data_IF_626231603705
#
_entry.id   IF_626231603705
#
_cell.length_a   1.000
_cell.length_b   1.000
_cell.length_c   1.000
_cell.angle_alpha   90.00
_cell.angle_beta   90.00
_cell.angle_gamma   90.00
#
_symmetry.space_group_name_H-M   'P 1'
#
loop_
_entity.id
_entity.type
_entity.pdbx_description
1 polymer ?
#
# COMPACT_ATOMS: atom_id res chain seq x y z
N UNK A 1 70.57 -46.81 24.36
CA UNK A 1 69.84 -47.88 24.65
C UNK A 1 68.47 -47.92 24.18
N UNK A 2 67.65 -48.96 23.82
CA UNK A 2 66.58 -49.03 23.09
C UNK A 2 65.34 -49.12 24.12
N UNK A 3 64.14 -49.47 23.88
CA UNK A 3 63.27 -50.30 22.75
C UNK A 3 62.33 -49.93 21.91
N UNK A 4 62.12 -50.05 20.93
CA UNK A 4 61.37 -51.40 20.07
C UNK A 4 60.11 -51.25 20.89
N UNK A 5 58.70 -51.72 19.70
CA UNK A 5 58.29 -52.55 18.82
C UNK A 5 57.17 -52.17 18.58
N UNK A 6 56.11 -52.40 17.46
CA UNK A 6 56.65 -53.71 15.66
C UNK A 6 55.37 -52.45 15.15
N UNK A 7 55.83 -53.08 13.83
CA UNK A 7 54.93 -53.11 12.92
C UNK A 7 53.31 -53.77 12.42
N UNK A 8 52.53 -52.93 11.16
CA UNK A 8 51.53 -53.67 10.37
C UNK A 8 50.62 -52.93 9.73
N UNK A 9 49.96 -52.81 8.53
CA UNK A 9 50.56 -52.55 7.56
C UNK A 9 49.25 -53.67 6.39
N UNK A 10 48.90 -53.39 5.39
CA UNK A 10 47.95 -53.54 4.64
C UNK A 10 46.87 -52.77 4.31
N UNK A 11 45.67 -52.58 3.51
CA UNK A 11 45.96 -52.80 2.21
C UNK A 11 45.31 -52.29 1.22
N UNK A 12 45.57 -51.77 -0.58
CA UNK A 12 44.76 -51.45 -1.29
C UNK A 12 44.73 -52.54 -2.02
N UNK A 13 43.42 -52.89 -2.42
CA UNK A 13 42.72 -53.77 -3.54
C UNK A 13 41.57 -52.71 -3.89
N UNK A 14 41.20 -52.59 -5.04
CA UNK A 14 40.29 -52.66 -6.30
C UNK A 14 39.03 -53.93 -6.25
N UNK A 15 37.65 -53.96 -6.06
CA UNK A 15 37.37 -53.97 -7.65
C UNK A 15 35.69 -54.69 -7.66
N UNK A 16 35.00 -54.29 -8.86
CA UNK A 16 33.67 -55.04 -9.36
C UNK A 16 32.33 -55.14 -8.10
N UNK A 17 31.46 -54.66 -8.04
CA UNK A 17 30.12 -53.80 -9.15
C UNK A 17 29.66 -55.30 -9.37
N UNK A 18 27.78 -54.81 -9.76
CA UNK A 18 27.00 -56.16 -9.77
C UNK A 18 26.05 -56.13 -8.52
N UNK A 19 25.32 -55.18 -8.00
CA UNK A 19 23.71 -55.37 -7.73
C UNK A 19 23.21 -56.54 -7.50
N UNK A 20 22.48 -55.85 -5.73
CA UNK A 20 21.06 -56.83 -6.52
C UNK A 20 20.52 -55.93 -4.90
N UNK A 21 18.88 -55.60 -4.84
CA UNK A 21 17.97 -55.16 -4.08
C UNK A 21 18.38 -54.38 -2.66
N UNK A 22 17.27 -53.91 -2.31
CA UNK A 22 16.63 -53.36 -1.00
C UNK A 22 16.76 -51.87 -0.55
N UNK A 23 16.85 -51.56 -1.21
CA UNK A 23 16.72 -49.87 -0.48
C UNK A 23 15.78 -48.47 -1.55
N UNK A 24 14.34 -49.02 -1.16
CA UNK A 24 13.46 -47.88 -1.68
C UNK A 24 13.58 -46.67 -0.63
N UNK A 25 14.57 -45.68 -1.33
CA UNK A 25 14.13 -44.23 -0.18
C UNK A 25 13.21 -43.61 -0.65
N UNK A 26 11.58 -44.12 -0.17
CA UNK A 26 10.70 -43.00 0.14
C UNK A 26 11.44 -41.83 1.51
N UNK A 27 12.06 -41.22 0.62
CA UNK A 27 12.08 -39.57 0.97
C UNK A 27 10.84 -39.60 1.70
N UNK A 28 10.40 -39.53 2.50
CA UNK A 28 9.28 -38.89 3.50
C UNK A 28 9.00 -37.66 3.08
N UNK A 29 8.56 -36.58 1.95
CA UNK A 29 7.88 -35.91 1.92
C UNK A 29 7.11 -35.80 2.86
N UNK A 30 7.46 -35.05 4.26
CA UNK A 30 6.84 -34.21 5.11
C UNK A 30 6.17 -32.98 4.43
N UNK A 31 4.86 -33.79 3.62
CA UNK A 31 4.00 -32.63 3.87
C UNK A 31 3.42 -32.05 4.32
N UNK A 32 3.96 -30.95 4.44
CA UNK A 32 3.78 -29.85 5.68
C UNK A 32 2.31 -29.44 5.58
N UNK A 33 1.25 -30.00 5.62
CA UNK A 33 -0.26 -29.69 5.29
C UNK A 33 -0.14 -27.91 5.01
N UNK A 34 -0.47 -27.59 4.22
CA UNK A 34 -0.84 -26.69 3.79
C UNK A 34 -2.69 -26.83 4.64
N UNK A 35 -2.48 -25.92 5.31
CA UNK A 35 -3.85 -25.22 6.25
C UNK A 35 -4.08 -24.40 5.03
N UNK A 36 -4.81 -25.29 3.94
CA UNK A 36 -6.06 -24.46 3.04
C UNK A 36 -6.72 -23.53 3.87
N UNK A 37 -6.72 -22.50 3.64
CA UNK A 37 -8.08 -21.96 4.70
C UNK A 37 -9.47 -21.88 3.75
N UNK A 38 -10.03 -23.23 4.42
CA UNK A 38 -11.11 -23.64 3.93
C UNK A 38 -12.88 -22.76 3.85
N UNK A 39 -12.42 -21.60 4.10
CA UNK A 39 -13.20 -20.04 3.46
C UNK A 39 -13.52 -20.41 2.43
N UNK A 40 -14.87 -19.71 2.06
CA UNK A 40 -15.44 -19.60 0.79
C UNK A 40 -15.21 -17.62 0.66
N UNK A 41 -14.45 -17.11 0.28
CA UNK A 41 -14.11 -16.26 -0.27
C UNK A 41 -15.25 -15.02 -1.13
N UNK A 42 -15.89 -14.25 -0.69
CA UNK A 42 -16.97 -13.32 -1.88
C UNK A 42 -16.23 -13.11 -2.63
N UNK A 43 -15.20 -12.19 -2.82
CA UNK A 43 -14.08 -11.45 -2.92
C UNK A 43 -12.94 -11.62 -2.54
N UNK A 44 -11.81 -11.28 -3.76
CA UNK A 44 -10.32 -11.04 -3.61
C UNK A 44 -10.40 -10.06 -2.47
N UNK A 45 -10.94 -8.89 -2.25
CA UNK A 45 -10.34 -8.02 -1.55
C UNK A 45 -10.83 -8.47 0.15
N UNK A 46 -11.73 -9.44 0.23
CA UNK A 46 -12.16 -10.02 1.19
C UNK A 46 -11.04 -10.60 1.61
N UNK A 47 -10.93 -11.67 0.80
CA UNK A 47 -9.40 -12.54 0.93
C UNK A 47 -7.97 -11.48 1.29
N UNK A 48 -8.11 -10.75 0.65
CA UNK A 48 -6.76 -9.72 0.81
C UNK A 48 -6.77 -9.01 2.23
N UNK A 49 -8.02 -8.76 2.76
CA UNK A 49 -8.10 -8.29 4.49
C UNK A 49 -8.18 -9.30 5.39
N UNK A 50 -8.47 -10.26 5.03
CA UNK A 50 -8.39 -11.55 5.83
C UNK A 50 -7.03 -12.08 6.10
N UNK A 51 -6.33 -11.84 4.97
CA UNK A 51 -4.46 -12.50 5.23
C UNK A 51 -3.88 -11.38 5.48
N UNK A 52 -4.51 -10.48 5.82
CA UNK A 52 -3.68 -8.96 6.51
C UNK A 52 -3.83 -8.70 7.60
N UNK A 53 -5.20 -9.13 8.36
CA UNK A 53 -6.03 -9.26 9.56
C UNK A 53 -5.71 -10.52 10.60
N UNK A 54 -5.56 -12.20 9.75
CA UNK A 54 -5.82 -13.03 11.23
C UNK A 54 -4.56 -13.67 11.10
N UNK A 55 -4.40 -14.89 12.12
CA UNK A 55 -2.94 -15.36 12.36
C UNK A 55 -2.34 -15.82 11.19
N UNK A 56 -3.34 -16.27 10.54
CA UNK A 56 -2.73 -16.74 9.22
C UNK A 56 -1.94 -15.81 8.25
N UNK A 57 -1.50 -14.67 8.40
CA UNK A 57 -1.20 -13.29 8.01
C UNK A 57 0.77 -14.01 8.00
N UNK A 58 1.38 -14.23 9.29
CA UNK A 58 2.44 -14.72 9.32
C UNK A 58 3.50 -15.77 9.17
N UNK A 59 2.17 -16.92 9.10
CA UNK A 59 1.82 -18.38 8.14
C UNK A 59 2.56 -18.54 7.24
N UNK A 60 3.51 -18.76 6.64
CA UNK A 60 4.03 -19.21 5.30
C UNK A 60 3.40 -20.26 4.35
N UNK A 61 3.60 -20.27 3.21
CA UNK A 61 2.94 -21.17 2.49
C UNK A 61 3.61 -22.24 1.34
N UNK A 62 4.98 -21.85 2.56
CA UNK A 62 6.25 -22.57 1.82
C UNK A 62 7.35 -22.07 2.04
N UNK A 63 8.56 -23.38 1.44
CA UNK A 63 9.93 -22.80 1.61
C UNK A 63 10.80 -22.42 0.00
N UNK A 64 11.43 -21.33 0.01
CA UNK A 64 12.54 -21.44 -1.15
C UNK A 64 13.52 -22.03 -1.31
N UNK A 65 14.32 -23.01 -2.28
CA UNK A 65 15.53 -23.26 -2.14
C UNK A 65 16.69 -22.08 -1.54
N UNK A 66 16.59 -21.31 -1.11
CA UNK A 66 17.35 -19.84 -0.96
C UNK A 66 17.15 -19.99 0.59
N UNK A 67 16.23 -20.71 1.21
CA UNK A 67 15.95 -20.59 2.70
C UNK A 67 14.94 -19.57 3.17
N UNK A 68 14.70 -18.81 2.14
CA UNK A 68 13.19 -17.30 2.18
C UNK A 68 11.91 -18.38 2.59
N UNK A 69 10.57 -17.74 3.02
CA UNK A 69 9.86 -18.01 3.27
C UNK A 69 8.86 -17.98 1.96
N UNK A 70 8.06 -18.69 1.52
CA UNK A 70 6.87 -18.44 0.59
C UNK A 70 5.64 -17.72 0.86
N UNK A 71 5.44 -16.60 0.75
CA UNK A 71 4.54 -16.04 0.52
C UNK A 71 3.01 -15.83 -0.81
N UNK A 72 2.03 -15.32 -0.36
CA UNK A 72 0.98 -14.98 -1.04
C UNK A 72 0.78 -13.13 -0.88
N UNK A 73 0.50 -12.28 -1.91
CA UNK A 73 0.02 -11.20 -1.99
C UNK A 73 -0.25 -10.20 -0.48
N UNK A 74 -1.51 -10.99 -0.15
CA UNK A 74 -2.08 -11.01 0.84
C UNK A 74 -2.18 -11.10 2.16
N UNK A 75 -0.50 -11.93 2.37
CA UNK A 75 0.48 -11.65 3.46
C UNK A 75 1.68 -10.46 3.52
N UNK A 76 1.73 -9.68 2.36
CA UNK A 76 2.86 -8.38 2.58
C UNK A 76 3.37 -8.44 3.82
N UNK A 77 2.52 -8.17 4.86
CA UNK A 77 3.13 -8.09 6.35
C UNK A 77 4.35 -8.94 6.51
N UNK A 78 4.24 -10.47 6.22
CA UNK A 78 4.55 -10.73 6.71
C UNK A 78 5.98 -11.06 5.66
N UNK A 79 5.58 -11.23 4.14
CA UNK A 79 7.24 -11.05 3.41
C UNK A 79 8.31 -9.88 3.68
N UNK A 80 7.47 -8.50 4.28
CA UNK A 80 8.02 -7.49 4.42
C UNK A 80 8.94 -7.98 6.01
N UNK A 81 8.11 -8.41 6.76
CA UNK A 81 8.68 -8.65 8.12
C UNK A 81 10.24 -9.45 8.06
N UNK A 82 10.31 -10.24 7.14
CA UNK A 82 11.45 -11.55 6.73
C UNK A 82 12.34 -10.59 6.08
N UNK A 83 12.23 -9.26 5.07
CA UNK A 83 13.16 -8.47 4.46
C UNK A 83 13.77 -7.78 5.49
N UNK A 84 13.11 -7.50 6.72
CA UNK A 84 13.50 -6.80 8.04
C UNK A 84 14.79 -7.68 8.60
N UNK A 85 14.46 -9.19 8.80
CA UNK A 85 14.83 -9.58 9.70
C UNK A 85 15.97 -9.61 9.16
N UNK A 86 16.48 -10.12 8.19
CA UNK A 86 17.52 -9.95 6.83
C UNK A 86 18.33 -8.50 7.07
N UNK A 87 17.73 -7.46 6.85
CA UNK A 87 18.37 -6.85 6.87
C UNK A 87 18.99 -6.23 8.06
N UNK A 88 18.32 -6.66 9.32
CA UNK A 88 19.07 -6.20 10.88
C UNK A 88 20.40 -7.23 10.82
N UNK A 89 19.81 -9.02 10.39
CA UNK A 89 20.94 -9.63 10.58
C UNK A 89 22.52 -9.10 9.59
N UNK A 90 21.73 -8.87 8.65
CA UNK A 90 23.05 -8.03 7.62
C UNK A 90 23.95 -7.01 7.71
N UNK A 91 23.34 -5.62 9.00
CA UNK A 91 23.68 -4.70 10.24
C UNK A 91 24.25 -5.16 11.21
N UNK A 92 23.45 -6.39 11.64
CA UNK A 92 24.60 -6.84 12.90
C UNK A 92 25.55 -7.67 12.21
N UNK A 93 25.61 -8.10 11.26
CA UNK A 93 26.92 -8.95 10.53
C UNK A 93 26.30 -10.51 10.86
N UNK A 94 25.36 -10.99 11.36
CA UNK A 94 24.98 -11.50 11.83
C UNK A 94 24.76 -12.33 9.59
N UNK A 95 25.34 -14.05 9.92
CA UNK A 95 25.11 -14.39 8.83
C UNK A 95 23.82 -14.73 8.26
N UNK A 96 23.18 -14.64 7.15
CA UNK A 96 21.69 -15.05 6.71
C UNK A 96 21.90 -15.69 5.23
N UNK A 97 21.55 -16.89 5.18
CA UNK A 97 21.32 -17.37 3.32
C UNK A 97 20.38 -16.94 2.82
N UNK A 98 19.69 -16.40 3.22
CA UNK A 98 18.54 -16.02 2.66
C UNK A 98 18.89 -14.38 1.96
N UNK A 99 20.16 -14.04 2.65
CA UNK A 99 20.82 -12.49 2.10
C UNK A 99 20.84 -12.34 0.14
N UNK A 100 21.43 -13.25 -0.40
CA UNK A 100 22.14 -13.95 -1.58
C UNK A 100 21.06 -13.47 -2.68
N UNK A 101 19.37 -13.93 -2.01
CA UNK A 101 18.15 -14.08 -3.01
C UNK A 101 17.34 -12.54 -2.84
N UNK A 102 17.77 -11.29 -2.50
CA UNK A 102 17.46 -10.26 -1.44
C UNK A 102 17.53 -9.62 -3.29
N UNK A 103 16.42 -9.11 -4.00
CA UNK A 103 16.27 -8.04 -5.20
C UNK A 103 16.65 -6.36 -4.39
N UNK A 104 17.89 -6.24 -3.30
CA UNK A 104 17.76 -4.98 -2.49
C UNK A 104 19.10 -4.93 -2.18
N UNK A 105 19.95 -3.67 -2.94
CA UNK A 105 21.13 -3.24 -2.75
C UNK A 105 21.71 -2.87 -1.29
N UNK A 106 22.77 -3.42 -0.57
CA UNK A 106 23.46 -2.97 0.14
C UNK A 106 23.00 -1.49 1.18
N UNK A 107 23.43 -0.70 0.70
CA UNK A 107 22.81 0.35 0.75
C UNK A 107 21.35 0.80 1.42
N UNK A 108 20.04 -0.06 0.37
CA UNK A 108 19.16 0.07 0.88
C UNK A 108 19.27 -0.84 2.10
N UNK A 109 19.26 -1.97 2.74
CA UNK A 109 18.94 -2.95 3.33
C UNK A 109 20.00 -2.16 4.71
N UNK A 110 21.39 -1.16 5.01
CA UNK A 110 21.63 -0.63 5.65
C UNK A 110 20.47 0.76 5.76
N UNK A 111 19.64 1.02 5.23
CA UNK A 111 18.92 2.03 5.09
C UNK A 111 17.63 2.03 6.25
N UNK A 112 17.35 0.57 6.01
CA UNK A 112 15.73 0.11 6.38
C UNK A 112 15.08 0.34 7.39
N UNK A 113 16.15 0.46 8.74
CA UNK A 113 15.54 0.61 10.17
C UNK A 113 15.02 2.20 10.41
N UNK A 114 15.85 3.68 9.61
CA UNK A 114 15.72 4.71 9.30
C UNK A 114 14.55 5.09 8.51
N UNK A 115 14.25 4.71 7.01
CA UNK A 115 13.19 4.70 6.65
C UNK A 115 12.86 3.18 5.89
N UNK A 116 11.65 2.62 6.78
CA UNK A 116 11.05 1.27 6.44
C UNK A 116 10.24 1.31 4.68
N UNK A 117 10.31 0.29 4.54
CA UNK A 117 9.20 -0.11 3.23
C UNK A 117 7.84 0.08 3.92
N UNK A 118 6.91 1.06 2.75
CA UNK A 118 5.93 1.63 3.41
C UNK A 118 4.77 0.35 4.19
N UNK A 119 4.98 -0.91 4.06
CA UNK A 119 3.89 -1.85 4.61
C UNK A 119 4.53 -2.28 6.34
N UNK A 120 5.39 -1.72 6.38
CA UNK A 120 6.39 -2.16 7.72
C UNK A 120 5.53 -1.71 9.01
N UNK A 121 4.48 -1.09 9.12
CA UNK A 121 4.32 0.13 10.17
C UNK A 121 2.84 -0.82 10.72
N UNK A 122 2.52 -1.69 10.09
CA UNK A 122 1.28 -2.48 10.32
C UNK A 122 1.83 -3.14 11.46
N UNK A 123 0.69 -3.38 12.60
CA UNK A 123 0.67 -3.76 13.77
C UNK A 123 0.80 -5.42 13.74
N UNK A 124 2.31 -6.24 14.71
CA UNK A 124 2.05 -7.57 14.34
C UNK A 124 0.70 -8.41 14.83
N UNK A 125 -0.07 -7.43 15.43
CA UNK A 125 -1.08 -8.48 16.25
C UNK A 125 -2.84 -7.43 15.47
N UNK A 126 -3.21 -6.84 14.69
CA UNK A 126 -4.25 -6.05 14.43
C UNK A 126 -5.32 -6.12 15.46
N UNK A 127 -5.70 -7.70 15.66
CA UNK A 127 -7.14 -7.54 15.98
C UNK A 127 -7.02 -8.12 17.58
N UNK A 128 -5.75 -8.01 18.42
CA UNK A 128 -6.52 -8.74 19.46
C UNK A 128 -6.28 -7.69 21.15
N UNK A 129 -5.69 -6.72 20.74
CA UNK A 129 -6.94 -5.44 21.53
C UNK A 129 -7.93 -4.89 21.40
N UNK A 130 -8.51 -4.68 23.01
CA UNK A 130 -9.89 -3.64 22.06
C UNK A 130 -9.91 -2.75 21.80
N UNK A 131 -9.75 -2.37 20.17
CA UNK A 131 -9.81 -1.50 19.95
C UNK A 131 -10.82 -0.62 19.79
N UNK A 132 -10.90 0.31 19.79
CA UNK A 132 -12.52 1.54 19.93
C UNK A 132 -12.13 1.98 18.51
N UNK A 133 -13.73 0.88 18.07
CA UNK A 133 -13.93 1.32 16.55
C UNK A 133 -14.39 2.64 16.03
N UNK A 134 -13.38 3.31 15.50
CA UNK A 134 -13.43 4.86 14.78
C UNK A 134 -14.81 4.98 13.96
N UNK A 135 -15.16 3.83 13.03
CA UNK A 135 -15.70 3.82 11.97
C UNK A 135 -17.20 3.09 11.59
N UNK A 136 -17.90 3.67 10.68
CA UNK A 136 -19.68 2.40 10.64
C UNK A 136 -18.82 1.92 9.68
N UNK A 137 -19.96 0.81 8.84
CA UNK A 137 -20.12 0.40 7.52
C UNK A 137 -20.18 1.45 6.56
N UNK A 138 -20.65 2.59 6.58
CA UNK A 138 -20.87 3.52 5.64
C UNK A 138 -19.07 4.62 5.41
N UNK A 139 -18.98 4.48 6.50
CA UNK A 139 -17.77 5.45 6.46
C UNK A 139 -16.33 4.59 6.40
N UNK A 140 -16.46 3.37 6.67
CA UNK A 140 -15.06 2.49 6.31
C UNK A 140 -15.39 2.03 4.75
N UNK A 141 -16.22 2.33 4.07
CA UNK A 141 -16.19 2.54 2.64
C UNK A 141 -15.81 3.47 2.22
N UNK A 142 -15.95 4.89 2.10
CA UNK A 142 -15.54 5.94 1.95
C UNK A 142 -14.30 5.93 2.70
N UNK A 143 -13.47 5.51 3.79
CA UNK A 143 -12.16 5.50 3.69
C UNK A 143 -11.09 4.30 3.15
N UNK A 144 -11.95 3.57 2.36
CA UNK A 144 -11.24 2.55 1.73
C UNK A 144 -11.19 2.49 0.11
N UNK A 145 -12.36 3.33 -0.22
CA UNK A 145 -12.35 4.16 -1.33
C UNK A 145 -11.02 5.37 -1.53
N UNK A 146 -11.84 6.20 -0.50
CA UNK A 146 -10.78 7.75 -0.63
C UNK A 146 -10.25 7.68 1.03
N UNK A 147 -9.05 7.05 1.20
CA UNK A 147 -8.38 7.20 2.62
C UNK A 147 -8.20 8.88 2.61
N UNK A 148 -8.05 9.02 3.71
CA UNK A 148 -7.33 10.67 4.47
C UNK A 148 -5.97 10.49 4.46
N UNK A 149 -5.23 11.68 4.37
CA UNK A 149 -4.37 12.15 4.72
C UNK A 149 -3.75 12.96 6.22
N UNK A 150 -2.59 12.93 6.21
CA UNK A 150 -2.89 13.84 7.74
C UNK A 150 -2.02 14.93 7.37
N UNK A 151 -2.60 16.70 7.62
CA UNK A 151 -2.59 17.83 7.81
C UNK A 151 -2.32 18.36 8.71
N UNK A 152 -1.05 19.42 8.59
CA UNK A 152 -0.25 20.39 9.56
C UNK A 152 -0.80 21.47 9.28
N UNK A 153 -1.53 22.63 9.68
CA UNK A 153 -1.50 24.05 9.18
C UNK A 153 -1.85 23.94 7.40
N UNK A 154 -1.73 24.77 7.17
CA UNK A 154 -1.48 24.94 5.33
C UNK A 154 -0.96 23.73 5.02
N UNK A 155 -0.06 22.62 5.38
CA UNK A 155 0.62 21.44 4.75
C UNK A 155 0.20 20.13 5.27
N UNK A 156 -0.66 19.68 3.79
CA UNK A 156 -1.51 18.40 3.68
C UNK A 156 -0.04 17.33 3.52
N UNK A 157 -0.36 16.08 4.03
CA UNK A 157 0.47 14.72 3.17
C UNK A 157 -0.93 13.99 2.65
N UNK A 158 -0.20 13.34 1.50
CA UNK A 158 -1.29 12.64 0.84
C UNK A 158 -1.34 11.19 1.62
N UNK A 159 -2.69 10.39 1.45
CA UNK A 159 -2.77 9.33 2.53
C UNK A 159 -1.81 8.09 2.33
N UNK A 160 -1.39 7.41 3.33
CA UNK A 160 -0.51 6.44 2.96
C UNK A 160 -1.09 4.95 3.10
N UNK A 161 -2.07 5.21 3.02
CA UNK A 161 -2.67 3.59 3.19
C UNK A 161 -3.05 3.40 2.01
N UNK A 162 -3.12 2.13 1.05
CA UNK A 162 -3.46 1.45 -0.18
C UNK A 162 -5.00 1.89 -0.22
N UNK A 163 -5.54 1.82 -1.57
CA UNK A 163 -6.71 2.51 -1.32
C UNK A 163 -7.68 1.19 -2.09
N UNK A 164 -8.96 0.30 -1.69
CA UNK A 164 -9.53 -0.38 -3.13
C UNK A 164 -10.65 0.36 -3.54
N UNK A 165 -10.21 0.88 -5.08
CA UNK A 165 -11.12 1.43 -5.65
C UNK A 165 -12.27 0.75 -6.00
N UNK A 166 -13.85 1.23 -5.88
CA UNK A 166 -15.12 0.83 -6.06
C UNK A 166 -15.21 -0.36 -5.40
N UNK A 167 -14.76 -0.34 -3.82
CA UNK A 167 -14.76 -2.07 -3.13
C UNK A 167 -16.75 -1.14 -2.31
N UNK A 168 -17.80 -1.78 -2.09
CA UNK A 168 -19.12 -1.50 -1.92
C UNK A 168 -19.16 -1.71 -0.76
N UNK A 169 -20.89 -1.79 -0.31
CA UNK A 169 -20.86 -1.69 1.14
C UNK A 169 -21.20 -3.02 1.11
N UNK A 170 -21.74 -3.90 0.47
CA UNK A 170 -21.71 -5.27 0.50
C UNK A 170 -20.54 -5.97 0.94
N UNK A 171 -19.45 -5.70 0.14
CA UNK A 171 -18.12 -6.07 0.24
C UNK A 171 -17.75 -5.94 1.91
N UNK A 172 -17.89 -4.21 2.29
CA UNK A 172 -17.47 -4.03 3.63
C UNK A 172 -18.14 -4.86 4.47
N UNK A 173 -19.70 -5.46 4.06
CA UNK A 173 -20.37 -6.24 4.74
C UNK A 173 -19.86 -7.91 5.57
N UNK A 174 -19.54 -8.25 3.88
CA UNK A 174 -18.57 -9.47 3.77
C UNK A 174 -17.31 -9.71 4.90
N UNK A 175 -16.37 -8.24 4.85
CA UNK A 175 -15.40 -8.40 5.56
C UNK A 175 -15.69 -8.39 7.29
N UNK A 176 -16.89 -7.75 7.31
CA UNK A 176 -17.39 -7.49 8.88
C UNK A 176 -17.96 -8.57 9.47
N UNK A 177 -18.89 -9.86 8.78
CA UNK A 177 -19.07 -11.16 9.11
C UNK A 177 -17.70 -11.73 9.64
N UNK A 178 -16.91 -11.56 8.86
CA UNK A 178 -15.54 -12.35 9.02
C UNK A 178 -14.67 -11.88 10.13
N UNK A 179 -14.81 -10.73 10.55
CA UNK A 179 -13.67 -9.81 11.24
C UNK A 179 -14.43 -9.66 12.34
N UNK A 180 -15.63 -9.09 12.93
CA UNK A 180 -16.49 -9.18 13.80
C UNK A 180 -16.20 -7.78 14.48
N UNK A 181 -15.64 -6.91 13.58
CA UNK A 181 -14.75 -5.76 14.40
C UNK A 181 -15.58 -4.57 14.16
N UNK A 182 -16.66 -4.42 13.50
CA UNK A 182 -17.04 -3.44 13.72
C UNK A 182 -18.94 -3.70 13.41
N UNK A 183 -19.27 -2.28 14.29
CA UNK A 183 -20.42 -2.81 15.48
C UNK A 183 -21.71 -2.75 13.76
N UNK A 184 -22.72 -3.57 14.41
CA UNK A 184 -24.04 -3.47 13.19
C UNK A 184 -24.03 -2.09 14.04
N UNK A 185 -24.75 -1.27 13.09
CA UNK A 185 -25.61 -0.11 13.00
C UNK A 185 -27.26 -0.20 13.89
N UNK A 186 -27.65 0.65 14.14
CA UNK A 186 -29.26 0.71 14.47
C UNK A 186 -29.75 1.45 13.44
N UNK A 187 -30.30 0.62 12.57
CA UNK A 187 -31.64 1.33 11.57
C UNK A 187 -31.83 2.36 11.58
N UNK A 188 -32.24 2.84 12.91
CA UNK A 188 -33.10 4.47 13.20
C UNK A 188 -31.31 5.12 13.06
N UNK A 189 -31.12 5.75 11.78
CA UNK A 189 -29.93 6.73 11.67
C UNK A 189 -30.49 8.20 12.58
N UNK A 190 -30.15 8.63 12.96
CA UNK A 190 -30.12 10.17 13.74
C UNK A 190 -30.08 11.22 12.74
N UNK A 191 -30.20 11.50 11.84
CA UNK A 191 -30.50 12.56 11.10
C UNK A 191 -30.04 13.42 11.45
N UNK A 192 -28.30 14.10 11.79
CA UNK A 192 -27.98 15.33 11.99
C UNK A 192 -28.60 16.53 11.33
N UNK A 193 -27.80 17.80 11.86
CA UNK A 193 -27.90 19.23 11.61
C UNK A 193 -26.52 19.81 11.38
N UNK A 194 -25.91 20.33 10.24
CA UNK A 194 -24.80 20.94 9.32
C UNK A 194 -24.62 22.11 10.10
N UNK A 195 -25.75 22.81 10.33
CA UNK A 195 -25.59 24.29 10.75
C UNK A 195 -25.34 24.31 12.34
N UNK A 196 -25.73 23.57 12.91
CA UNK A 196 -25.50 23.37 14.43
C UNK A 196 -24.41 22.48 14.81
N UNK A 197 -23.71 21.22 13.97
CA UNK A 197 -22.41 20.42 14.14
C UNK A 197 -21.40 21.85 14.02
N UNK A 198 -21.59 22.67 12.83
CA UNK A 198 -20.84 23.88 12.24
C UNK A 198 -20.78 24.60 13.48
N UNK A 199 -21.89 25.33 14.02
CA UNK A 199 -21.82 25.83 15.33
C UNK A 199 -20.87 25.41 16.15
N UNK A 200 -21.10 24.40 16.88
CA UNK A 200 -20.64 23.64 17.99
C UNK A 200 -19.07 23.49 17.64
N UNK A 201 -18.65 22.98 16.59
CA UNK A 201 -17.59 22.69 15.83
C UNK A 201 -16.56 24.27 15.87
N UNK A 202 -17.24 25.56 15.67
CA UNK A 202 -16.88 26.90 15.66
C UNK A 202 -16.37 27.05 17.00
N UNK A 203 -17.18 26.64 18.00
CA UNK A 203 -17.24 27.04 19.43
C UNK A 203 -16.31 26.57 20.70
N UNK A 204 -16.19 24.97 20.27
CA UNK A 204 -15.54 24.05 20.87
C UNK A 204 -14.47 23.30 20.25
N UNK A 205 -14.44 23.03 18.94
CA UNK A 205 -13.35 21.90 18.13
C UNK A 205 -12.56 22.86 17.71
N UNK A 206 -12.47 24.00 17.34
CA UNK A 206 -12.36 24.53 15.94
C UNK A 206 -11.07 24.87 16.56
N UNK A 207 -10.49 25.40 18.10
CA UNK A 207 -9.19 25.70 18.70
C UNK A 207 -7.80 24.88 18.16
N UNK A 208 -8.52 23.43 18.03
CA UNK A 208 -7.44 22.37 17.92
C UNK A 208 -7.69 21.53 16.56
N UNK A 209 -8.71 21.70 16.17
CA UNK A 209 -9.19 20.90 14.71
C UNK A 209 -9.47 21.60 13.68
N UNK A 210 -9.31 22.99 13.47
CA UNK A 210 -9.40 23.89 12.47
C UNK A 210 -8.36 23.79 11.02
N UNK A 211 -7.22 23.74 11.92
CA UNK A 211 -6.10 23.23 10.52
C UNK A 211 -5.63 22.16 11.55
N UNK A 212 -6.05 21.70 11.97
CA UNK A 212 -5.41 20.10 12.21
C UNK A 212 -3.94 20.02 13.02
N UNK A 213 -3.11 20.95 13.25
CA UNK A 213 -1.83 20.92 13.75
C UNK A 213 -1.98 20.58 15.06
N UNK A 214 -2.68 20.65 15.91
CA UNK A 214 -2.65 20.27 17.30
C UNK A 214 -3.05 19.17 17.16
N UNK A 215 -4.11 18.58 16.41
CA UNK A 215 -4.79 17.06 16.65
C UNK A 215 -4.41 15.54 15.43
N UNK A 216 -4.03 16.13 14.52
CA UNK A 216 -3.46 15.13 13.35
C UNK A 216 -4.87 15.14 12.32
N UNK A 217 -6.18 15.68 12.61
CA UNK A 217 -7.63 15.39 12.12
C UNK A 217 -8.08 16.86 12.25
N UNK A 218 -8.68 16.95 10.89
CA UNK A 218 -9.16 18.30 11.09
C UNK A 218 -10.81 17.90 10.74
N UNK A 219 -11.90 18.69 10.19
CA UNK A 219 -12.86 17.80 9.88
C UNK A 219 -13.51 17.31 8.69
N UNK A 220 -12.50 17.21 7.34
CA UNK A 220 -12.33 16.33 6.72
C UNK A 220 -11.84 14.77 6.42
N UNK A 221 -10.89 14.77 7.69
CA UNK A 221 -10.62 13.66 8.21
C UNK A 221 -11.42 12.92 9.26
N UNK A 222 -12.39 13.56 10.32
CA UNK A 222 -13.40 13.55 11.25
C UNK A 222 -14.13 12.92 10.62
N UNK A 223 -14.69 13.20 9.71
CA UNK A 223 -15.89 12.87 8.71
C UNK A 223 -15.91 10.90 8.50
N UNK A 224 -14.75 10.86 8.67
CA UNK A 224 -14.55 9.08 8.78
C UNK A 224 -14.73 8.67 9.73
N UNK A 225 -15.04 9.03 11.04
CA UNK A 225 -15.42 8.73 12.54
C UNK A 225 -17.11 8.45 12.72
N UNK A 226 -17.35 7.69 13.20
CA UNK A 226 -18.84 7.46 13.03
C UNK A 226 -19.42 8.35 14.62
N UNK A 227 -20.99 8.81 14.36
CA UNK A 227 -20.89 9.84 15.22
C UNK A 227 -20.92 8.94 17.16
N UNK A 228 -20.90 7.67 17.17
CA UNK A 228 -21.12 7.30 18.09
C UNK A 228 -19.53 7.30 18.73
N UNK A 229 -18.78 7.29 17.94
CA UNK A 229 -17.34 7.57 18.49
C UNK A 229 -16.83 8.85 18.19
N UNK A 230 -17.18 10.15 17.73
CA UNK A 230 -17.29 11.38 17.85
C UNK A 230 -17.84 11.44 19.36
N UNK A 231 -19.12 10.89 19.96
CA UNK A 231 -19.74 10.99 21.40
C UNK A 231 -18.78 10.85 22.27
N UNK A 232 -18.27 9.45 22.05
CA UNK A 232 -17.44 8.69 23.35
C UNK A 232 -16.34 9.33 23.23
N UNK A 233 -15.36 9.78 22.36
CA UNK A 233 -14.47 10.37 22.45
C UNK A 233 -14.48 11.54 23.06
N UNK A 234 -15.32 12.98 22.41
CA UNK A 234 -15.16 13.73 23.34
C UNK A 234 -15.47 14.17 24.78
N UNK A 235 -16.63 12.81 24.79
CA UNK A 235 -16.91 12.87 26.15
C UNK A 235 -15.64 12.21 27.48
N UNK A 236 -14.71 12.10 26.85
CA UNK A 236 -13.59 11.35 27.33
C UNK A 236 -13.26 9.81 27.43
N UNK A 237 -14.13 8.89 26.96
CA UNK A 237 -13.60 7.84 26.65
C UNK A 237 -12.94 7.06 25.80
N UNK A 238 -12.86 5.80 25.69
CA UNK A 238 -12.46 4.99 24.79
C UNK A 238 -10.93 5.90 23.85
N UNK A 239 -10.21 5.88 24.61
CA UNK A 239 -8.82 6.20 24.15
C UNK A 239 -7.73 5.74 24.92
N UNK A 240 -6.95 5.14 24.96
CA UNK A 240 -5.58 5.28 26.16
C UNK A 240 -4.18 6.07 25.20
N UNK A 241 -3.83 7.03 26.08
CA UNK A 241 -2.79 7.87 25.97
C UNK A 241 -3.55 9.49 25.58
N UNK A 242 -4.89 9.46 25.54
CA UNK A 242 -5.70 11.11 24.97
C UNK A 242 -5.08 11.86 25.29
N UNK A 243 -4.97 13.02 24.63
CA UNK A 243 -4.12 14.26 24.54
C UNK A 243 -5.57 15.65 24.86
N UNK A 244 -6.26 14.98 24.41
CA UNK A 244 -7.52 15.67 24.14
C UNK A 244 -8.01 16.24 25.58
N UNK A 245 -8.76 17.15 25.81
CA UNK A 245 -9.36 17.60 26.92
C UNK A 245 -10.60 16.98 26.80
N UNK A 246 -11.84 17.08 27.56
CA UNK A 246 -12.98 16.37 28.55
C UNK A 246 -13.96 17.60 27.70
N UNK A 247 -14.76 16.96 26.38
CA UNK A 247 -15.73 18.39 26.14
C UNK A 247 -17.11 17.38 25.84
N UNK A 248 -17.34 17.25 27.55
CA UNK A 248 -19.52 16.27 26.80
C UNK A 248 -20.25 17.11 26.43
N UNK A 249 -20.67 16.11 25.40
CA UNK A 249 -21.65 16.69 24.01
C UNK A 249 -22.52 15.65 24.37
N UNK A 250 -23.84 16.15 23.83
CA UNK A 250 -24.67 14.80 23.82
C UNK A 250 -24.61 13.96 22.58
N UNK A 251 -25.44 12.72 22.63
CA UNK A 251 -25.18 11.96 21.08
C UNK A 251 -25.94 12.99 19.95
N UNK A 252 -27.44 13.69 20.38
CA UNK A 252 -27.44 14.56 19.16
C UNK A 252 -26.44 15.63 18.79
N UNK A 253 -25.34 16.25 19.86
CA UNK A 253 -24.53 17.02 19.43
C UNK A 253 -23.40 16.20 18.30
N UNK A 254 -23.22 14.62 18.29
CA UNK A 254 -22.18 14.09 17.90
C UNK A 254 -22.46 13.94 16.78
N UNK A 255 -24.05 13.18 16.66
CA UNK A 255 -24.60 13.56 14.77
C UNK A 255 -24.42 15.18 14.38
N UNK A 256 -25.04 15.93 15.02
CA UNK A 256 -24.95 17.18 14.31
C UNK A 256 -23.46 17.76 13.64
N UNK A 257 -22.46 17.38 14.46
CA UNK A 257 -21.03 17.57 13.93
C UNK A 257 -21.02 16.34 13.18
N UNK A 258 -21.32 14.77 13.18
CA UNK A 258 -21.30 14.09 12.16
C UNK A 258 -21.45 14.75 10.63
N UNK A 259 -23.17 15.13 11.00
CA UNK A 259 -23.54 15.71 9.41
C UNK A 259 -22.29 16.94 8.91
N UNK A 260 -21.86 18.06 9.90
CA UNK A 260 -21.24 19.01 9.34
C UNK A 260 -19.88 18.45 8.93
N UNK A 261 -19.52 16.98 9.26
CA UNK A 261 -17.91 16.90 9.04
C UNK A 261 -18.39 15.64 7.31
N UNK A 262 -19.46 15.35 7.47
CA UNK A 262 -19.61 14.85 6.44
C UNK A 262 -19.81 16.03 5.01
N UNK A 263 -20.91 17.10 5.49
CA UNK A 263 -21.01 18.59 4.31
C UNK A 263 -19.39 19.06 4.03
N UNK A 264 -18.34 18.74 4.81
CA UNK A 264 -16.84 19.53 4.84
C UNK A 264 -16.13 19.08 4.11
N UNK A 265 -16.56 17.47 4.34
CA UNK A 265 -15.80 15.93 3.64
C UNK A 265 -16.04 16.36 1.96
N UNK A 266 -17.30 16.47 1.46
CA UNK A 266 -17.91 16.11 0.23
C UNK A 266 -17.80 17.93 -0.21
N UNK A 267 -17.81 18.80 0.23
CA UNK A 267 -17.67 20.04 -0.07
C UNK A 267 -15.69 19.93 -0.90
N UNK A 268 -15.25 19.22 -0.26
CA UNK A 268 -13.17 19.00 -0.32
C UNK A 268 -13.38 17.92 -1.46
N UNK A 269 -14.55 16.87 -1.60
CA UNK A 269 -14.17 16.03 -2.79
C UNK A 269 -14.87 16.51 -3.95
N UNK A 270 -15.42 17.28 -3.88
CA UNK A 270 -15.99 18.47 -5.45
C UNK A 270 -14.70 19.12 -6.01
N UNK A 271 -14.03 19.82 -4.78
CA UNK A 271 -12.94 20.76 -5.12
C UNK A 271 -11.71 20.18 -5.48
N UNK A 272 -11.64 19.01 -5.01
CA UNK A 272 -10.54 17.45 -5.35
C UNK A 272 -11.02 17.42 -6.64
N UNK A 273 -12.04 16.90 -6.84
CA UNK A 273 -12.77 16.19 -8.02
C UNK A 273 -12.67 17.51 -9.47
N UNK A 274 -12.91 18.55 -9.47
CA UNK A 274 -12.54 19.90 -9.71
C UNK A 274 -10.97 20.39 -10.62
N UNK A 275 -10.46 20.21 -9.53
CA UNK A 275 -8.61 20.14 -9.02
C UNK A 275 -8.39 18.74 -9.93
N UNK A 276 -9.21 17.84 -10.02
CA UNK A 276 -8.42 16.84 -10.91
C UNK A 276 -8.68 16.82 -11.86
N UNK A 277 -10.14 16.91 -12.51
CA UNK A 277 -10.60 16.96 -14.06
C UNK A 277 -9.57 18.50 -14.89
N UNK A 278 -8.84 19.51 -13.98
CA UNK A 278 -8.26 20.36 -15.10
C UNK A 278 -6.27 19.50 -15.06
N UNK A 279 -6.15 18.10 -14.45
CA UNK A 279 -5.05 17.41 -15.47
C UNK A 279 -5.00 17.19 -16.24
N UNK A 280 -5.58 16.80 -17.02
CA UNK A 280 -5.92 16.30 -18.45
C UNK A 280 -5.69 17.72 -19.11
N UNK A 281 -6.27 18.81 -18.78
CA UNK A 281 -6.20 20.29 -19.99
C UNK A 281 -4.60 20.14 -19.57
N UNK A 282 -3.72 20.44 -18.15
CA UNK A 282 -2.27 20.61 -18.30
C UNK A 282 -1.87 19.37 -18.79
N UNK A 283 -1.70 18.07 -18.90
CA UNK A 283 -1.06 17.42 -20.02
C UNK A 283 -1.55 17.92 -21.39
N UNK A 284 -2.43 18.50 -21.64
CA UNK A 284 -3.05 19.12 -23.25
C UNK A 284 -2.09 20.53 -23.39
N UNK A 285 -1.30 20.90 -22.86
CA UNK A 285 -0.28 21.88 -22.49
C UNK A 285 0.94 21.99 -22.58
N UNK A 286 1.37 20.13 -22.27
CA UNK A 286 2.70 20.02 -22.52
C UNK A 286 3.25 20.36 -23.82
N UNK A 287 4.34 20.50 -23.68
CA UNK A 287 5.05 20.91 -25.55
C UNK A 287 5.41 19.29 -25.65
N UNK A 288 5.08 18.91 -27.25
CA UNK A 288 6.18 17.68 -27.75
C UNK A 288 7.70 18.00 -28.55
N UNK A 289 8.24 17.09 -28.28
CA UNK A 289 9.51 17.73 -28.57
C UNK A 289 10.69 16.63 -28.54
N UNK A 290 11.49 16.84 -28.65
CA UNK A 290 13.14 16.00 -28.54
C UNK A 290 13.65 16.18 -27.35
N UNK A 291 13.71 14.50 -26.72
CA UNK A 291 13.74 14.18 -25.12
C UNK A 291 15.30 14.21 -24.95
N UNK A 292 16.33 15.34 -24.32
CA UNK A 292 17.44 15.05 -24.52
C UNK A 292 17.99 13.06 -23.82
N UNK A 293 19.42 12.69 -24.65
CA UNK A 293 19.84 11.58 -24.33
C UNK A 293 19.88 11.30 -22.73
N UNK A 294 20.16 12.21 -21.87
CA UNK A 294 20.81 11.63 -20.60
C UNK A 294 19.23 11.93 -20.27
N UNK A 295 17.99 12.58 -20.43
CA UNK A 295 16.80 12.22 -20.01
C UNK A 295 16.36 11.09 -20.16
N UNK A 296 16.10 10.61 -21.26
CA UNK A 296 15.66 9.51 -21.99
C UNK A 296 16.87 8.19 -21.27
N UNK A 297 17.95 8.10 -21.17
CA UNK A 297 18.53 7.05 -20.47
C UNK A 297 17.80 7.29 -19.14
N UNK A 298 17.66 7.91 -18.15
CA UNK A 298 16.89 8.23 -16.91
C UNK A 298 16.40 7.05 -17.21
N UNK A 299 15.11 7.49 -18.04
CA UNK A 299 13.52 7.37 -17.84
C UNK A 299 13.50 5.79 -18.51
N UNK A 300 14.59 5.39 -18.86
CA UNK A 300 14.65 3.55 -19.24
C UNK A 300 15.26 3.26 -17.95
N UNK A 301 16.52 3.55 -17.67
CA UNK A 301 17.56 2.37 -16.94
C UNK A 301 17.31 2.96 -14.86
N UNK A 302 16.63 3.99 -14.94
CA UNK A 302 16.41 4.64 -13.23
C UNK A 302 15.08 4.90 -12.82
N UNK A 303 14.44 5.82 -13.66
CA UNK A 303 13.19 6.53 -13.16
C UNK A 303 12.25 5.70 -12.35
N UNK A 304 11.78 4.56 -13.03
CA UNK A 304 10.79 3.39 -12.28
C UNK A 304 11.51 2.43 -10.93
N UNK A 305 12.95 3.04 -10.95
CA UNK A 305 13.87 1.79 -9.73
C UNK A 305 13.82 3.29 -8.71
N UNK A 306 14.41 4.23 -9.37
CA UNK A 306 14.55 5.62 -8.45
C UNK A 306 13.14 6.13 -7.40
N UNK A 307 12.38 5.66 -7.97
CA UNK A 307 11.21 6.17 -7.94
C UNK A 307 10.13 4.89 -7.09
N UNK A 308 10.89 4.35 -7.30
CA UNK A 308 10.15 2.98 -6.19
C UNK A 308 8.81 1.99 -7.26
N UNK A 309 8.27 3.14 -8.15
CA UNK A 309 7.60 1.89 -9.08
C UNK A 309 7.78 0.58 -9.26
N UNK A 310 8.73 -0.02 -9.36
CA UNK A 310 9.19 -1.77 -9.74
C UNK A 310 9.24 -2.49 -8.10
N UNK A 311 8.58 -1.44 -7.10
CA UNK A 311 8.61 -2.03 -5.93
C UNK A 311 7.20 -3.29 -5.78
N UNK A 312 6.24 -3.06 -6.71
CA UNK A 312 5.21 -3.13 -6.77
C UNK A 312 5.01 -3.59 -8.20
N UNK A 313 5.30 -2.97 -9.11
CA UNK A 313 4.83 -3.38 -10.39
C UNK A 313 6.05 -4.20 -11.11
N UNK A 314 6.91 -4.65 -10.57
CA UNK A 314 7.84 -5.61 -11.12
C UNK A 314 8.21 -6.81 -10.21
N UNK A 315 7.39 -7.10 -9.60
CA UNK A 315 7.13 -8.19 -8.89
C UNK A 315 5.67 -8.98 -8.86
N UNK A 316 5.39 -10.03 -9.19
CA UNK A 316 3.80 -10.44 -8.99
C UNK A 316 2.93 -10.01 -7.93
N UNK A 317 1.71 -9.85 -8.67
CA UNK A 317 0.67 -9.40 -7.96
C UNK A 317 0.09 -8.06 -8.79
N UNK A 318 -1.65 -7.68 -7.91
CA UNK A 318 -2.50 -6.90 -8.88
C UNK A 318 -2.00 -5.65 -9.69
N UNK A 319 -0.47 -5.03 -9.21
CA UNK A 319 0.18 -3.90 -9.64
C UNK A 319 0.84 -4.15 -11.18
N UNK A 320 1.13 -5.59 -11.38
CA UNK A 320 2.19 -5.72 -11.93
C UNK A 320 1.01 -6.19 -13.20
N UNK A 321 -0.05 -6.69 -12.75
CA UNK A 321 -1.29 -7.04 -13.53
C UNK A 321 -2.05 -5.80 -14.36
N UNK A 322 -1.90 -4.85 -13.71
CA UNK A 322 -2.41 -3.18 -14.36
C UNK A 322 -1.01 -2.61 -15.09
N UNK A 323 0.46 -2.79 -14.70
CA UNK A 323 1.09 -2.36 -15.23
C UNK A 323 2.72 -2.98 -15.08
N UNK A 324 3.32 -3.60 -15.88
CA UNK A 324 4.33 -4.41 -15.86
C UNK A 324 4.90 -4.32 -16.10
N UNK A 325 6.39 -3.86 -14.74
CA UNK A 325 7.50 -3.41 -14.91
C UNK A 325 8.89 -4.72 -14.68
N UNK A 326 8.46 -5.79 -14.99
CA UNK A 326 9.17 -6.90 -14.81
C UNK A 326 10.76 -6.66 -15.51
N UNK A 327 10.82 -5.72 -16.91
CA UNK A 327 11.83 -5.45 -17.14
C UNK A 327 11.48 -4.54 -18.20
N UNK A 328 12.24 -3.84 -19.37
CA UNK A 328 11.75 -3.30 -20.64
C UNK A 328 10.89 -3.57 -21.30
N UNK A 329 11.23 -4.68 -21.84
CA UNK A 329 10.15 -5.03 -23.29
C UNK A 329 8.63 -5.43 -22.62
N UNK A 330 8.48 -5.50 -21.07
CA UNK A 330 6.91 -5.49 -20.94
C UNK A 330 6.95 -4.09 -20.73
N UNK A 331 7.59 -2.96 -20.38
CA UNK A 331 6.75 -1.60 -20.45
C UNK A 331 6.79 -1.17 -21.76
N UNK A 332 7.96 -1.42 -22.63
CA UNK A 332 7.83 -1.52 -24.25
C UNK A 332 6.07 -1.50 -24.79
N UNK A 333 5.68 -2.96 -24.26
CA UNK A 333 4.27 -3.71 -24.95
C UNK A 333 3.66 -2.95 -24.17
N UNK A 334 3.51 -2.66 -22.85
CA UNK A 334 2.05 -1.88 -22.34
C UNK A 334 1.89 -0.55 -22.71
N UNK A 335 3.01 0.21 -23.19
CA UNK A 335 2.53 1.77 -23.84
C UNK A 335 2.16 1.28 -25.27
N UNK A 336 2.34 0.29 -25.90
CA UNK A 336 2.14 0.08 -27.19
C UNK A 336 0.69 -0.31 -27.10
N UNK A 337 0.13 -1.23 -26.39
CA UNK A 337 -1.33 -1.41 -25.79
C UNK A 337 -2.29 -0.61 -25.28
N UNK A 338 -1.82 0.01 -24.53
CA UNK A 338 -2.79 1.26 -23.95
C UNK A 338 -2.62 2.60 -24.08
N UNK A 339 -3.48 3.63 -23.32
CA UNK A 339 -3.14 4.80 -22.89
C UNK A 339 -2.14 5.62 -22.27
N UNK A 340 -0.61 5.91 -22.81
CA UNK A 340 0.09 6.12 -21.50
C UNK A 340 -0.08 7.34 -21.20
N UNK A 341 -0.98 8.01 -21.59
CA UNK A 341 -1.14 9.72 -20.69
C UNK A 341 -1.42 9.29 -19.67
N UNK A 342 -2.15 8.29 -19.00
CA UNK A 342 -2.72 7.75 -17.37
C UNK A 342 -1.79 7.82 -16.42
N UNK A 343 -0.32 7.55 -17.12
CA UNK A 343 0.53 7.61 -16.06
C UNK A 343 1.03 8.93 -15.36
N UNK A 344 1.12 10.01 -16.40
CA UNK A 344 1.04 11.44 -16.29
C UNK A 344 -0.20 12.04 -15.42
N UNK A 345 -1.02 11.73 -15.68
CA UNK A 345 -2.29 11.86 -15.03
C UNK A 345 -2.52 11.43 -13.57
N UNK A 346 -2.37 10.03 -13.48
CA UNK A 346 -2.50 9.70 -12.20
C UNK A 346 -1.21 10.57 -11.32
N UNK A 347 0.32 10.93 -11.73
CA UNK A 347 1.32 11.05 -11.53
C UNK A 347 1.12 12.61 -10.79
N UNK A 348 0.55 13.08 -11.76
CA UNK A 348 -0.09 14.38 -11.20
C UNK A 348 -1.33 14.48 -9.99
N UNK A 349 -2.30 13.74 -10.50
CA UNK A 349 -2.89 13.74 -9.34
C UNK A 349 -2.80 13.77 -8.08
N UNK A 350 -2.02 12.95 -7.95
CA UNK A 350 -0.99 12.80 -6.45
C UNK A 350 -0.76 13.52 -5.95
N UNK A 351 -0.33 14.99 -6.89
CA UNK A 351 0.12 16.32 -6.25
C UNK A 351 -1.17 17.28 -5.68
N UNK A 352 -2.23 16.74 -6.17
CA UNK A 352 -3.31 16.98 -5.70
C UNK A 352 -3.94 16.27 -4.62
N UNK A 353 -3.82 15.11 -4.59
CA UNK A 353 -4.37 14.22 -3.37
C UNK A 353 -3.15 15.12 -1.61
N UNK A 354 -2.37 15.21 -2.52
CA UNK A 354 -1.26 15.97 -1.10
C UNK A 354 -1.47 17.71 -0.84
N UNK A 355 -2.50 18.24 -2.05
CA UNK A 355 -2.94 19.49 -1.90
C UNK A 355 -4.23 19.96 -1.07
N UNK A 356 -5.11 18.74 -0.90
CA UNK A 356 -5.81 18.51 0.06
C UNK A 356 -6.32 17.64 0.49
N UNK A 357 -4.85 16.57 1.04
CA UNK A 357 -4.80 15.68 2.47
C UNK A 357 -5.49 14.57 1.82
N UNK A 358 -6.21 14.39 0.68
CA UNK A 358 -7.45 13.17 0.56
C UNK A 358 -7.15 11.99 -0.74
N UNK A 359 -7.60 11.17 -0.62
CA UNK A 359 -7.48 10.40 -1.72
C UNK A 359 -8.33 10.74 -2.83
N UNK A 360 -8.52 10.70 -3.80
CA UNK A 360 -8.59 11.00 -5.29
C UNK A 360 -9.58 10.40 -5.71
N UNK A 361 -11.46 10.04 -6.34
CA UNK A 361 -12.00 9.49 -6.76
C UNK A 361 -12.51 9.15 -8.18
N UNK A 362 -11.42 8.24 -9.16
CA UNK A 362 -11.25 6.94 -8.26
C UNK A 362 -10.35 6.90 -8.17
N UNK A 363 -9.53 6.15 -6.89
CA UNK A 363 -8.40 6.16 -6.09
C UNK A 363 -7.08 5.54 -7.37
N UNK A 364 -6.03 5.44 -7.25
CA UNK A 364 -5.07 4.61 -8.24
C UNK A 364 -3.29 4.50 -8.10
N UNK A 365 -2.95 4.26 -8.62
CA UNK A 365 -1.17 4.13 -8.01
C UNK A 365 -0.53 5.11 -8.89
N UNK A 366 -0.17 5.82 -8.05
CA UNK A 366 0.66 5.51 -6.24
C UNK A 366 -0.34 5.76 -5.26
N UNK A 367 -0.52 5.05 -4.90
CA UNK A 367 -1.87 4.82 -3.24
C UNK A 367 -0.86 5.50 -2.37
N UNK A 368 -0.19 5.20 -2.22
CA UNK A 368 0.69 5.88 -0.71
C UNK A 368 2.64 6.38 -1.24
N UNK A 369 2.90 6.52 -0.09
CA UNK A 369 4.42 7.29 -0.56
C UNK A 369 4.26 9.26 -1.02
N UNK A 370 5.18 9.52 -0.86
CA UNK A 370 5.43 11.48 -1.68
C UNK A 370 4.72 11.34 -3.33
N UNK A 371 4.31 12.54 -3.42
CA UNK A 371 4.62 12.90 -4.66
C UNK A 371 5.63 12.82 -5.61
N UNK A 372 6.18 12.28 -6.78
CA UNK A 372 7.28 12.90 -7.60
C UNK A 372 7.18 14.11 -7.52
N UNK A 373 8.89 14.84 -8.06
CA UNK A 373 8.90 16.29 -8.14
C UNK A 373 8.64 16.70 -9.29
N UNK A 374 7.24 18.10 -9.29
CA UNK A 374 6.88 18.17 -10.43
C UNK A 374 7.63 18.44 -11.76
N UNK A 375 9.11 18.56 -11.84
CA UNK A 375 9.85 18.68 -13.33
C UNK A 375 9.77 17.03 -13.79
N UNK A 376 9.92 16.42 -12.96
CA UNK A 376 9.84 14.67 -13.09
C UNK A 376 8.42 14.48 -13.93
N UNK A 377 7.31 14.83 -13.39
CA UNK A 377 6.11 14.45 -13.81
C UNK A 377 6.15 15.51 -15.19
N UNK A 378 6.89 16.38 -15.30
CA UNK A 378 6.25 17.57 -16.52
C UNK A 378 7.69 16.29 -17.77
N UNK A 379 8.78 16.10 -17.32
CA UNK A 379 9.30 15.44 -18.18
C UNK A 379 8.51 13.46 -18.87
N UNK A 380 8.08 13.09 -17.56
CA UNK A 380 7.33 12.47 -18.08
C UNK A 380 6.02 12.22 -19.40
N UNK A 381 5.41 13.35 -18.33
CA UNK A 381 4.12 13.87 -19.60
C UNK A 381 4.94 14.29 -21.01
N UNK A 382 6.36 15.34 -21.31
CA UNK A 382 6.80 15.47 -22.67
C UNK A 382 7.10 14.25 -23.11
N UNK A 383 7.95 12.87 -22.43
CA UNK A 383 8.52 11.92 -23.22
C UNK A 383 6.90 11.19 -23.80
N UNK A 384 5.73 11.36 -22.84
CA UNK A 384 4.76 10.66 -23.44
C UNK A 384 4.34 11.37 -24.84
N UNK A 385 4.04 12.74 -24.76
CA UNK A 385 3.58 13.11 -25.96
C UNK A 385 4.88 13.13 -27.01
N UNK A 386 5.67 12.99 -27.06
CA UNK A 386 6.80 13.13 -27.85
C UNK A 386 6.90 11.39 -28.58
N UNK A 387 5.63 10.74 -28.29
CA UNK A 387 5.90 8.79 -28.54
C UNK A 387 6.41 8.29 -27.84
N UNK A 388 6.73 8.27 -26.75
CA UNK A 388 7.44 7.67 -25.87
C UNK A 388 8.90 6.90 -26.10
N UNK A 389 9.79 7.56 -26.37
CA UNK A 389 10.94 6.96 -27.52
C UNK A 389 11.30 6.17 -26.64
N UNK A 390 11.75 4.93 -27.10
CA UNK A 390 12.86 4.03 -26.84
C UNK A 390 14.15 4.37 -26.69
N UNK A 391 15.26 3.79 -26.33
CA UNK A 391 16.69 3.46 -26.44
C UNK A 391 17.20 4.02 -27.48
N UNK A 392 16.86 3.51 -28.54
CA UNK A 392 16.70 3.79 -30.05
C UNK A 392 16.34 4.55 -30.64
N UNK A 393 15.54 6.03 -29.93
CA UNK A 393 14.70 6.98 -30.13
C UNK A 393 13.66 6.43 -31.11
N UNK A 394 12.86 5.13 -31.06
CA UNK A 394 11.53 4.45 -32.06
C UNK A 394 10.79 4.75 -31.10
N UNK A 395 9.87 5.47 -31.20
CA UNK A 395 7.99 5.85 -31.02
C UNK A 395 7.49 4.40 -30.99
N UNK A 396 7.31 4.21 -29.21
CA UNK A 396 6.36 3.11 -29.29
C UNK A 396 5.42 2.88 -28.83
N UNK A 397 4.72 4.24 -28.07
CA UNK A 397 3.39 4.60 -27.48
C UNK A 397 2.71 4.81 -28.57
N UNK A 398 1.41 3.90 -28.16
CA UNK A 398 0.38 3.81 -29.00
C UNK A 398 0.09 5.00 -29.97
N UNK A 399 0.22 4.91 -31.11
CA UNK A 399 -0.68 6.16 -32.11
C UNK A 399 -2.12 6.69 -31.97
N UNK A 400 -2.40 6.88 -31.06
CA UNK A 400 -3.88 7.58 -31.13
C UNK A 400 -4.17 9.35 -30.77
N UNK A 401 -4.05 9.73 -32.00
CA UNK A 401 -4.25 11.33 -31.80
C UNK A 401 -4.82 11.66 -32.71
N UNK A 402 -6.41 11.25 -32.99
CA UNK A 402 -7.05 11.71 -33.90
C UNK A 402 -7.95 12.66 -33.26
N UNK A 403 -7.59 14.08 -33.32
CA UNK A 403 -9.36 14.76 -32.83
C UNK A 403 -10.67 14.14 -33.29
N UNK A 404 -11.42 13.93 -32.40
CA UNK A 404 -12.95 14.02 -32.50
C UNK A 404 -13.25 15.31 -32.58
N UNK A 405 -13.13 16.19 -33.84
CA UNK A 405 -13.59 17.16 -33.93
C UNK A 405 -15.22 17.27 -34.43
N UNK A 406 -16.54 16.59 -33.53
CA UNK A 406 -17.79 17.23 -33.67
C UNK A 406 -17.98 17.68 -33.14
#
# INVERSE_FOLDING_TARGET
>A
MPFLITYLSCMWVRCVLVSLLGATFLLSFNGYALELDNRTYKTAIEQECHGCHFDNRMKPVGTLPNGSRKWTDQKCVACHTEIDEIAYNYRNKISDPRYVALPVKDKRLESMEKYPLSYLHAPIWPMFEKQTVRVNRKTLVKFLNAPHGTCDGNSCNAPKMMAYTNISEDEVIAINEHLGAIPNESDLEVKGSIKKGEALFKQSCSMCHGNSQLSGYNANAMSLFSADWIHQYANGKAVEGRSMPKLPISRRDAHDLYAYFQHSRSENEEALAKAVSQVSADFEQLPTGSIPPKALNYIWNRLWRDTGCVHCHGIEGRAKEVFNMAGKEHIEQWLSENDPSILYQRLAIREKEKEFGMGATPAGMPATGRPLPKPLIKLLGIWIKSGCPNEKNENICKEKWNHHAQ
#
